data_IF_666403488417
#
_entry.id   IF_666403488417
#
_cell.length_a   1.000
_cell.length_b   1.000
_cell.length_c   1.000
_cell.angle_alpha   90.00
_cell.angle_beta   90.00
_cell.angle_gamma   90.00
#
_symmetry.space_group_name_H-M   'P 1'
#
loop_
_entity.id
_entity.type
_entity.pdbx_description
1 polymer ?
#
# COMPACT_ATOMS: atom_id res chain seq x y z
N UNK A 1 -26.11 -22.72 7.29
CA UNK A 1 -25.06 -22.15 7.84
C UNK A 1 -23.59 -22.44 7.54
N UNK A 2 -23.03 -22.77 6.83
CA UNK A 2 -21.39 -22.97 6.31
C UNK A 2 -20.66 -22.42 7.47
N UNK A 3 -19.87 -23.01 8.43
CA UNK A 3 -19.17 -22.13 9.10
C UNK A 3 -17.36 -21.88 8.40
N UNK A 4 -17.31 -20.45 8.09
CA UNK A 4 -16.36 -19.97 7.72
C UNK A 4 -14.70 -20.79 8.21
N UNK A 5 -14.38 -21.41 7.26
CA UNK A 5 -12.91 -21.98 7.87
C UNK A 5 -11.66 -20.78 8.37
N UNK A 6 -12.10 -21.05 9.60
CA UNK A 6 -10.73 -19.69 10.04
C UNK A 6 -9.53 -20.20 10.30
N UNK A 7 -8.32 -19.66 9.62
CA UNK A 7 -6.78 -20.01 9.85
C UNK A 7 -6.39 -19.29 11.03
N UNK A 8 -5.56 -20.42 11.66
CA UNK A 8 -5.22 -20.07 12.69
C UNK A 8 -3.91 -20.41 13.03
N UNK A 9 -3.26 -19.81 13.96
CA UNK A 9 -1.44 -19.73 14.12
C UNK A 9 -1.05 -19.00 15.76
N UNK A 10 -0.84 -20.05 16.20
CA UNK A 10 -0.12 -19.34 17.27
C UNK A 10 1.34 -19.55 17.36
N UNK A 11 1.47 -18.43 17.83
CA UNK A 11 3.28 -18.03 18.49
C UNK A 11 3.56 -17.45 20.24
N UNK A 12 5.00 -18.03 20.34
CA UNK A 12 5.84 -17.41 21.68
C UNK A 12 6.83 -16.79 21.19
N UNK A 13 6.74 -15.50 22.19
CA UNK A 13 7.57 -14.72 21.99
C UNK A 13 8.23 -14.59 23.33
N UNK A 14 9.69 -14.39 23.46
CA UNK A 14 10.43 -13.96 24.63
C UNK A 14 11.22 -13.20 24.92
N UNK A 15 10.75 -11.83 24.86
CA UNK A 15 11.17 -10.44 25.05
C UNK A 15 11.97 -9.90 26.22
N UNK A 16 12.91 -8.96 26.51
CA UNK A 16 13.11 -8.84 28.07
C UNK A 16 11.98 -8.41 29.00
N UNK A 17 11.51 -7.70 28.38
CA UNK A 17 10.05 -6.67 28.87
C UNK A 17 8.68 -7.45 28.08
N UNK A 18 7.82 -8.27 28.69
CA UNK A 18 6.57 -8.29 28.50
C UNK A 18 5.51 -7.46 28.70
N UNK A 19 5.71 -6.64 29.33
CA UNK A 19 5.04 -5.79 29.79
C UNK A 19 4.58 -4.35 29.02
N UNK A 20 5.88 -4.07 28.72
CA UNK A 20 6.48 -3.10 27.64
C UNK A 20 6.07 -3.48 26.29
N UNK A 21 6.66 -4.89 26.00
CA UNK A 21 6.26 -5.29 24.68
C UNK A 21 4.90 -4.81 24.21
N UNK A 22 3.78 -5.24 25.27
CA UNK A 22 2.26 -5.30 25.23
C UNK A 22 2.07 -3.75 24.74
N UNK A 23 2.73 -2.46 25.95
CA UNK A 23 2.18 -1.34 25.29
C UNK A 23 2.61 -0.83 24.44
N UNK A 24 3.52 -1.07 23.54
CA UNK A 24 4.22 -0.88 22.37
C UNK A 24 3.01 -1.87 21.31
N UNK A 25 2.57 -2.93 21.38
CA UNK A 25 1.57 -3.27 20.83
C UNK A 25 0.27 -2.14 20.63
N UNK A 26 -0.34 -2.23 21.61
CA UNK A 26 -1.11 -1.48 21.79
C UNK A 26 -1.42 -0.15 21.52
N UNK A 27 -0.23 0.29 21.40
CA UNK A 27 0.20 2.05 20.98
C UNK A 27 -0.02 2.24 19.95
N UNK A 28 1.25 1.08 18.88
CA UNK A 28 1.64 1.40 17.30
C UNK A 28 0.24 0.82 16.48
N UNK A 29 -0.40 0.00 17.05
CA UNK A 29 -1.75 -0.38 16.17
C UNK A 29 -2.88 0.23 16.60
N UNK A 30 -3.03 1.24 17.31
CA UNK A 30 -4.36 2.00 17.42
C UNK A 30 -5.04 2.64 15.83
N UNK A 31 -3.77 2.77 15.42
CA UNK A 31 -4.28 3.93 13.93
C UNK A 31 -4.87 2.57 12.74
N UNK A 32 -4.37 1.56 13.33
CA UNK A 32 -4.72 -0.02 11.87
C UNK A 32 -5.64 -0.67 12.12
N UNK A 33 -5.93 -0.88 14.06
CA UNK A 33 -6.82 -1.88 14.20
C UNK A 33 -8.20 -1.14 15.29
N UNK A 34 -8.93 -2.06 15.95
CA UNK A 34 -9.54 -1.86 17.11
C UNK A 34 -8.83 -2.66 18.32
N UNK A 35 -8.39 -2.07 19.08
CA UNK A 35 -7.37 -2.25 20.52
C UNK A 35 -7.86 -2.27 21.39
N UNK A 36 -8.07 -3.58 22.23
CA UNK A 36 -8.16 -3.76 23.81
C UNK A 36 -7.04 -4.08 24.64
N UNK A 37 -6.53 -3.29 25.07
CA UNK A 37 -5.68 -3.34 26.06
C UNK A 37 -6.27 -4.24 27.79
N UNK A 38 -5.98 -4.95 27.80
CA UNK A 38 -5.95 -5.52 29.62
C UNK A 38 -4.89 -5.09 29.92
N UNK A 39 -4.86 -5.48 31.39
CA UNK A 39 -3.62 -5.91 32.58
C UNK A 39 -2.25 -6.78 31.79
N UNK A 40 -2.52 -7.87 30.95
CA UNK A 40 -1.73 -9.12 30.42
C UNK A 40 -2.31 -9.04 29.53
N UNK A 41 -2.98 -8.65 28.26
CA UNK A 41 -3.58 -8.92 27.31
C UNK A 41 -3.65 -7.65 26.18
N UNK A 42 -3.43 -8.04 25.06
CA UNK A 42 -3.97 -7.01 23.81
C UNK A 42 -4.34 -7.99 22.94
N UNK A 43 -5.42 -7.31 22.16
CA UNK A 43 -6.24 -7.62 21.73
C UNK A 43 -6.59 -6.93 20.27
N UNK A 44 -5.84 -6.95 18.73
CA UNK A 44 -5.87 -6.53 18.01
C UNK A 44 -7.44 -6.91 17.35
N UNK A 45 -8.19 -5.74 16.65
CA UNK A 45 -9.32 -6.32 15.60
C UNK A 45 -9.17 -6.05 14.29
N UNK A 46 -9.54 -6.24 13.39
CA UNK A 46 -9.49 -5.33 11.84
C UNK A 46 -10.59 -6.24 11.31
N UNK A 47 -10.56 -5.43 10.04
CA UNK A 47 -11.36 -6.48 8.66
C UNK A 47 -10.60 -8.08 8.28
N UNK A 48 -9.40 -7.21 8.49
CA UNK A 48 -8.54 -8.46 7.93
C UNK A 48 -8.11 -10.07 8.66
N UNK A 49 -8.65 -9.39 10.28
CA UNK A 49 -8.50 -10.17 10.86
C UNK A 49 -8.53 -10.58 12.82
N UNK A 50 -8.12 -10.79 13.29
CA UNK A 50 -7.99 -10.81 15.08
C UNK A 50 -6.74 -11.66 15.64
N UNK A 51 -5.72 -10.74 16.42
CA UNK A 51 -4.28 -11.06 16.83
C UNK A 51 -4.97 -10.83 18.12
N UNK A 52 -4.59 -11.92 19.04
CA UNK A 52 -4.73 -11.77 20.86
C UNK A 52 -2.80 -12.09 21.26
N UNK A 53 -2.50 -11.45 21.99
CA UNK A 53 -1.57 -11.27 22.57
C UNK A 53 -1.72 -11.81 24.23
N UNK A 54 -1.37 -12.40 24.84
CA UNK A 54 -1.09 -12.47 26.38
C UNK A 54 0.22 -12.71 26.81
N UNK A 55 0.68 -11.84 28.10
CA UNK A 55 1.54 -12.26 28.86
C UNK A 55 1.86 -13.26 29.90
N UNK A 56 2.36 -14.53 29.98
CA UNK A 56 2.81 -15.58 30.89
C UNK A 56 3.70 -16.05 31.36
N UNK A 57 4.12 -15.85 32.17
CA UNK A 57 5.92 -16.11 32.75
C UNK A 57 6.89 -15.82 32.14
N UNK A 58 6.69 -14.20 32.04
CA UNK A 58 7.79 -13.47 30.94
C UNK A 58 7.84 -14.02 29.63
N UNK A 59 6.60 -14.45 29.23
CA UNK A 59 6.68 -15.08 27.99
C UNK A 59 5.19 -14.16 27.11
N UNK A 60 5.17 -13.86 25.87
CA UNK A 60 4.06 -13.78 24.98
C UNK A 60 3.28 -14.86 24.19
N UNK A 61 2.22 -15.48 24.49
CA UNK A 61 1.60 -16.25 24.09
C UNK A 61 0.61 -15.45 22.60
N UNK A 62 1.04 -15.56 21.36
CA UNK A 62 0.14 -14.68 19.89
C UNK A 62 -0.61 -15.61 19.60
N UNK A 63 -1.97 -15.20 19.52
CA UNK A 63 -2.90 -15.99 18.62
C UNK A 63 -3.33 -15.64 17.25
N UNK A 64 -3.25 -15.58 15.93
CA UNK A 64 -3.49 -14.62 14.67
C UNK A 64 -4.94 -15.81 14.36
N UNK A 65 -5.94 -14.99 14.05
CA UNK A 65 -7.07 -15.80 13.19
C UNK A 65 -7.59 -15.21 12.25
N UNK A 66 -8.09 -15.14 10.94
CA UNK A 66 -8.14 -14.64 9.96
C UNK A 66 -8.96 -15.51 8.97
N UNK A 67 -9.25 -15.15 7.85
CA UNK A 67 -10.31 -15.45 6.80
C UNK A 67 -9.70 -16.58 5.68
N UNK A 68 -8.56 -15.86 5.36
CA UNK A 68 -7.82 -16.33 4.55
C UNK A 68 -6.26 -16.79 4.98
N UNK A 69 -5.82 -18.13 4.11
CA UNK A 69 -4.16 -18.23 4.45
C UNK A 69 -3.42 -17.25 4.22
N UNK A 70 -3.46 -16.32 3.17
CA UNK A 70 -2.92 -15.17 2.69
C UNK A 70 -2.86 -14.22 3.89
N UNK A 71 -3.90 -13.77 4.19
CA UNK A 71 -4.00 -12.69 5.63
C UNK A 71 -3.43 -13.78 6.89
N UNK A 72 -3.31 -14.58 6.89
CA UNK A 72 -3.11 -14.81 8.24
C UNK A 72 -0.78 -15.34 8.02
N UNK A 73 -0.24 -15.08 6.50
CA UNK A 73 1.06 -15.03 6.18
C UNK A 73 1.24 -13.42 6.24
N UNK A 74 0.69 -12.43 5.86
CA UNK A 74 0.50 -11.35 6.38
C UNK A 74 0.53 -10.95 7.52
N UNK A 75 -0.41 -11.27 8.37
CA UNK A 75 -0.54 -10.73 9.79
C UNK A 75 0.53 -11.52 10.63
N UNK A 76 1.02 -12.59 10.21
CA UNK A 76 1.88 -13.18 11.10
C UNK A 76 3.22 -12.38 10.39
N UNK A 77 3.96 -11.62 9.41
CA UNK A 77 4.72 -11.18 9.30
C UNK A 77 4.83 -9.48 9.77
N UNK A 78 3.61 -8.77 9.59
CA UNK A 78 3.96 -7.53 10.30
C UNK A 78 3.63 -7.92 11.89
N UNK A 79 3.50 -8.81 12.55
CA UNK A 79 3.34 -8.93 13.89
C UNK A 79 5.01 -9.44 13.91
N UNK A 80 5.74 -10.17 13.44
CA UNK A 80 7.23 -10.29 13.63
C UNK A 80 7.81 -9.14 13.14
N UNK A 81 7.55 -8.53 11.96
CA UNK A 81 8.55 -7.42 12.31
C UNK A 81 8.76 -6.21 13.59
N UNK A 82 7.23 -6.10 13.85
CA UNK A 82 6.93 -5.19 14.71
C UNK A 82 7.73 -5.60 16.20
N UNK A 83 7.48 -6.56 16.31
CA UNK A 83 7.88 -6.99 17.93
C UNK A 83 9.42 -7.32 17.84
N UNK A 84 10.33 -7.36 16.50
CA UNK A 84 11.68 -6.87 16.16
C UNK A 84 12.23 -5.68 16.28
N UNK A 85 11.02 -4.78 16.04
CA UNK A 85 11.37 -3.11 16.20
C UNK A 85 10.91 -3.02 17.11
N UNK A 86 10.50 -3.42 18.38
CA UNK A 86 9.91 -2.83 19.78
C UNK A 86 11.49 -3.33 20.29
N UNK A 87 11.63 -4.31 20.22
CA UNK A 87 13.12 -4.89 21.43
C UNK A 87 14.06 -4.06 20.61
N UNK A 88 14.45 -3.40 19.81
CA UNK A 88 15.35 -2.87 19.03
C UNK A 88 16.48 -3.70 19.30
N UNK A 89 17.51 -2.93 19.95
CA UNK A 89 18.65 -3.78 20.36
C UNK A 89 18.75 -4.93 21.66
N UNK A 90 17.18 -5.37 22.25
CA UNK A 90 16.98 -6.02 22.84
C UNK A 90 17.04 -7.66 22.51
N UNK A 91 17.54 -8.50 23.55
CA UNK A 91 16.96 -10.31 23.28
C UNK A 91 15.95 -10.41 22.39
N UNK A 92 15.19 -11.26 22.01
CA UNK A 92 14.00 -11.32 21.31
C UNK A 92 14.23 -12.64 20.60
N UNK A 93 13.23 -13.37 21.03
CA UNK A 93 12.88 -15.04 20.83
C UNK A 93 11.74 -15.01 20.33
N UNK A 94 11.60 -15.48 18.80
CA UNK A 94 9.59 -15.69 18.02
C UNK A 94 9.73 -17.17 17.80
N UNK A 95 8.76 -18.03 18.19
CA UNK A 95 8.69 -19.31 17.62
C UNK A 95 7.05 -19.12 17.02
N UNK A 96 6.84 -20.13 16.16
CA UNK A 96 5.95 -20.36 15.71
C UNK A 96 5.15 -21.76 15.68
N UNK A 97 3.92 -22.28 16.03
CA UNK A 97 3.30 -23.44 15.68
C UNK A 97 3.50 -24.16 14.75
N UNK A 98 3.29 -23.66 13.33
CA UNK A 98 4.01 -24.62 11.79
C UNK A 98 5.40 -24.51 11.92
N UNK A 99 5.54 -25.86 11.59
CA UNK A 99 7.34 -25.80 11.46
C UNK A 99 7.77 -26.22 9.62
N UNK A 100 6.47 -26.12 9.31
CA UNK A 100 6.56 -25.56 7.56
C UNK A 100 7.06 -24.39 6.89
N UNK A 101 8.66 -24.78 6.93
CA UNK A 101 9.36 -23.90 6.46
C UNK A 101 9.11 -23.35 4.69
N UNK A 102 8.66 -22.74 4.52
CA UNK A 102 8.08 -22.34 3.48
C UNK A 102 9.21 -22.08 2.45
N UNK A 103 9.30 -22.08 1.42
CA UNK A 103 10.75 -21.70 0.48
C UNK A 103 10.75 -20.40 -0.12
N UNK A 104 9.54 -19.73 -0.52
CA UNK A 104 8.78 -18.78 -1.14
C UNK A 104 7.91 -17.95 -0.33
N UNK A 105 7.44 -16.14 -0.02
CA UNK A 105 6.75 -15.56 0.24
C UNK A 105 5.80 -15.76 -0.54
N UNK A 106 4.38 -16.21 -0.07
CA UNK A 106 3.44 -16.06 -0.81
C UNK A 106 2.71 -15.25 -1.73
N UNK A 107 2.94 -13.75 -1.32
CA UNK A 107 2.86 -13.02 -1.83
C UNK A 107 3.69 -12.39 -2.61
N UNK A 108 4.96 -12.74 -3.40
CA UNK A 108 5.96 -13.08 -3.90
C UNK A 108 5.43 -12.97 -5.47
N UNK A 109 5.49 -11.75 -6.88
CA UNK A 109 4.48 -12.14 -7.56
C UNK A 109 6.31 -11.98 -8.68
N UNK A 110 6.87 -12.57 -9.24
CA UNK A 110 8.03 -12.75 -9.84
C UNK A 110 7.26 -12.18 -11.85
N UNK A 111 7.73 -10.98 -11.98
CA UNK A 111 7.37 -10.51 -13.00
C UNK A 111 8.71 -9.76 -14.31
N UNK A 112 7.73 -9.94 -15.27
CA UNK A 112 8.89 -9.82 -16.29
C UNK A 112 8.16 -8.41 -17.72
N UNK A 113 9.21 -7.31 -17.84
CA UNK A 113 8.81 -5.95 -19.15
C UNK A 113 8.42 -6.75 -20.08
N UNK A 114 7.19 -6.68 -20.25
CA UNK A 114 6.33 -6.67 -21.66
C UNK A 114 6.92 -5.17 -22.43
N UNK A 115 6.57 -4.61 -22.13
CA UNK A 115 6.28 -3.29 -22.68
C UNK A 115 6.71 -1.75 -22.18
N UNK A 116 7.41 -0.94 -22.70
CA UNK A 116 7.18 -0.03 -21.78
C UNK A 116 7.11 1.31 -23.09
N UNK A 117 6.45 2.34 -22.48
CA UNK A 117 5.66 4.05 -23.37
C UNK A 117 5.43 5.10 -22.95
N UNK A 118 5.71 6.18 -23.05
CA UNK A 118 5.37 7.20 -22.49
C UNK A 118 4.11 8.05 -22.64
N UNK A 119 2.83 7.89 -21.61
CA UNK A 119 1.74 8.17 -22.32
C UNK A 119 1.33 9.90 -22.04
N UNK A 120 2.33 10.51 -21.04
CA UNK A 120 2.47 11.93 -21.48
C UNK A 120 4.08 12.10 -21.07
N UNK A 121 4.17 13.56 -21.68
CA UNK A 121 5.85 13.66 -21.07
C UNK A 121 6.79 13.10 -19.65
N UNK A 122 5.75 12.89 -18.47
CA UNK A 122 6.26 12.46 -17.62
C UNK A 122 5.83 11.31 -16.91
N UNK A 123 4.67 10.78 -17.19
CA UNK A 123 4.02 9.61 -17.22
C UNK A 123 4.51 8.24 -17.86
N UNK A 124 5.52 7.46 -17.32
CA UNK A 124 5.71 6.32 -18.53
C UNK A 124 5.24 5.12 -17.89
N UNK A 125 4.65 4.26 -18.89
CA UNK A 125 3.84 3.35 -18.58
C UNK A 125 4.54 2.05 -18.77
N UNK A 126 4.92 0.61 -17.86
CA UNK A 126 5.50 -0.33 -17.76
C UNK A 126 4.66 -1.42 -17.46
N UNK A 127 4.35 -2.22 -18.89
CA UNK A 127 3.43 -3.40 -18.93
C UNK A 127 4.44 -4.48 -18.67
N UNK A 128 4.12 -5.52 -17.44
CA UNK A 128 4.48 -6.67 -17.12
C UNK A 128 3.71 -8.46 -17.48
N UNK A 129 4.28 -8.88 -17.67
CA UNK A 129 3.55 -10.14 -17.57
C UNK A 129 3.98 -10.40 -16.42
N UNK A 130 2.72 -11.56 -15.78
CA UNK A 130 2.34 -12.17 -14.25
C UNK A 130 1.81 -13.04 -14.64
N UNK A 131 2.82 -14.71 -14.09
CA UNK A 131 1.81 -15.92 -14.03
C UNK A 131 0.47 -16.26 -13.63
N UNK A 132 0.44 -15.57 -12.44
CA UNK A 132 -1.04 -15.67 -11.91
C UNK A 132 -1.33 -13.77 -11.36
N UNK A 133 -2.41 -13.21 -12.11
CA UNK A 133 -2.71 -11.82 -11.89
C UNK A 133 -4.07 -12.25 -11.05
N UNK A 134 -4.43 -12.94 -10.63
CA UNK A 134 -5.88 -13.09 -10.18
C UNK A 134 -5.38 -12.43 -8.69
N UNK A 135 -4.73 -12.25 -7.96
CA UNK A 135 -4.79 -11.74 -6.67
C UNK A 135 -4.67 -9.93 -6.82
N UNK A 136 -4.41 -9.76 -8.37
CA UNK A 136 -4.57 -8.01 -8.57
C UNK A 136 -5.82 -7.86 -8.73
N UNK A 137 -7.11 -8.40 -8.69
CA UNK A 137 -8.17 -8.42 -9.21
C UNK A 137 -9.04 -8.43 -7.77
N UNK A 138 -9.37 -7.07 -7.93
CA UNK A 138 -10.36 -6.83 -6.61
C UNK A 138 -9.73 -6.54 -5.29
N UNK A 139 -8.40 -6.53 -5.47
CA UNK A 139 -7.85 -6.55 -3.99
C UNK A 139 -7.06 -5.09 -3.90
N UNK A 140 -5.98 -5.11 -2.96
CA UNK A 140 -5.00 -3.58 -2.74
C UNK A 140 -4.61 -3.48 -3.86
N UNK A 141 -4.41 -1.82 -4.45
CA UNK A 141 -3.69 -1.63 -5.43
C UNK A 141 -2.51 -1.08 -5.56
N UNK A 142 -1.45 -1.24 -3.98
CA UNK A 142 -0.22 -0.97 -4.17
C UNK A 142 0.51 -1.94 -3.98
N UNK A 143 1.59 -2.59 -4.66
CA UNK A 143 2.71 -3.45 -4.89
C UNK A 143 3.95 -2.70 -4.30
N UNK A 144 5.29 -3.63 -3.49
CA UNK A 144 6.11 -3.17 -3.55
C UNK A 144 6.75 -4.08 -4.35
N UNK A 145 7.35 -3.05 -5.55
CA UNK A 145 8.41 -3.25 -6.48
C UNK A 145 9.63 -3.50 -6.13
N UNK A 146 10.14 -4.58 -6.20
CA UNK A 146 11.82 -5.16 -5.53
C UNK A 146 12.23 -5.20 -7.36
N UNK A 147 13.29 -4.12 -7.23
CA UNK A 147 14.03 -3.97 -8.16
C UNK A 147 15.62 -4.62 -7.90
N UNK A 148 15.89 -5.35 -8.71
CA UNK A 148 17.32 -5.91 -8.29
C UNK A 148 18.38 -5.28 -9.23
N UNK A 149 19.52 -5.54 -8.68
CA UNK A 149 20.29 -4.73 -9.62
C UNK A 149 20.80 -5.11 -10.85
N UNK A 150 21.50 -4.13 -11.54
CA UNK A 150 21.35 -4.60 -13.35
C UNK A 150 22.67 -5.70 -13.08
N UNK A 151 22.33 -6.82 -14.50
CA UNK A 151 23.01 -7.38 -15.02
C UNK A 151 23.29 -8.29 -14.00
N UNK A 152 22.79 -8.60 -12.79
CA UNK A 152 22.86 -9.66 -12.33
C UNK A 152 21.31 -10.78 -12.09
N UNK A 153 21.60 -12.12 -11.49
CA UNK A 153 20.24 -12.89 -11.15
C UNK A 153 19.96 -12.27 -10.32
N UNK A 154 18.58 -12.10 -10.41
CA UNK A 154 18.00 -12.04 -9.00
C UNK A 154 17.69 -12.72 -8.15
N UNK A 155 18.42 -12.18 -6.52
CA UNK A 155 17.86 -13.42 -5.43
C UNK A 155 16.77 -12.33 -5.17
N UNK A 156 15.69 -13.59 -4.77
CA UNK A 156 14.37 -12.65 -3.65
C UNK A 156 14.70 -13.34 -2.55
N UNK A 157 13.82 -12.14 -1.48
CA UNK A 157 13.87 -12.28 -0.22
C UNK A 157 12.78 -13.58 0.24
N UNK A 158 13.09 -14.08 1.46
CA UNK A 158 12.34 -15.27 1.36
C UNK A 158 11.63 -15.41 3.00
N UNK A 159 10.64 -16.41 3.22
CA UNK A 159 10.40 -16.03 4.71
C UNK A 159 11.72 -16.69 6.02
N UNK A 160 11.65 -16.05 6.96
CA UNK A 160 12.71 -16.47 8.24
C UNK A 160 11.79 -17.82 9.00
N UNK A 161 12.16 -18.53 9.43
CA UNK A 161 11.46 -19.35 10.74
C UNK A 161 10.77 -18.02 11.56
N UNK A 162 11.39 -17.02 12.15
CA UNK A 162 10.87 -16.21 13.23
C UNK A 162 9.28 -15.66 12.82
N UNK A 163 8.98 -15.50 11.26
CA UNK A 163 8.00 -15.13 10.78
C UNK A 163 8.35 -14.00 10.08
N UNK A 164 9.71 -13.33 10.07
CA UNK A 164 10.16 -12.27 9.34
C UNK A 164 10.59 -12.47 7.74
N UNK A 165 10.86 -11.45 7.12
CA UNK A 165 11.42 -11.64 6.08
C UNK A 165 12.99 -11.27 5.99
N UNK A 166 13.63 -12.66 5.11
CA UNK A 166 14.96 -12.57 4.83
C UNK A 166 15.16 -11.79 3.47
N UNK A 167 15.96 -10.36 3.46
CA UNK A 167 16.18 -9.71 2.43
C UNK A 167 17.72 -9.85 1.70
N UNK A 168 17.54 -9.95 0.55
CA UNK A 168 19.46 -10.22 0.15
C UNK A 168 19.87 -8.71 0.50
N UNK A 169 21.10 -9.72 0.53
CA UNK A 169 22.29 -7.75 1.29
C UNK A 169 23.36 -7.81 0.25
N UNK A 170 23.95 -6.34 0.73
CA UNK A 170 25.22 -6.47 -0.25
C UNK A 170 25.00 -6.62 -1.62
N UNK A 171 25.63 -6.89 -2.74
CA UNK A 171 25.70 -7.22 -4.13
C UNK A 171 23.92 -7.40 -4.59
N UNK A 172 23.63 -8.43 -3.93
CA UNK A 172 22.10 -8.72 -4.63
C UNK A 172 21.10 -7.84 -3.91
N UNK A 173 21.12 -6.75 -2.86
CA UNK A 173 20.68 -5.92 -2.25
C UNK A 173 19.58 -5.31 -3.44
N UNK A 174 18.47 -5.29 -3.02
CA UNK A 174 17.18 -5.05 -3.99
C UNK A 174 16.62 -3.68 -3.25
N UNK A 175 16.24 -2.65 -4.43
CA UNK A 175 15.54 -1.26 -4.26
C UNK A 175 13.95 -1.94 -4.10
N UNK A 176 13.73 -1.57 -2.91
CA UNK A 176 12.10 -1.59 -2.67
C UNK A 176 10.93 -0.21 -3.08
N UNK A 177 10.34 -0.41 -3.52
CA UNK A 177 9.49 0.87 -4.03
C UNK A 177 8.44 0.38 -4.12
N UNK A 178 6.93 1.63 -3.34
CA UNK A 178 5.73 1.62 -3.76
C UNK A 178 4.84 1.97 -4.85
N UNK A 179 4.39 1.10 -5.40
CA UNK A 179 3.84 1.64 -6.96
C UNK A 179 2.56 0.90 -6.95
N UNK A 180 1.38 1.44 -7.58
CA UNK A 180 0.06 1.59 -8.06
C UNK A 180 0.29 0.40 -9.47
N UNK A 181 -0.43 -0.53 -9.11
CA UNK A 181 -1.23 -1.20 -10.09
C UNK A 181 -2.24 -0.48 -10.65
N UNK A 182 -2.05 0.13 -12.25
CA UNK A 182 -2.67 0.60 -12.49
C UNK A 182 -3.88 0.07 -13.48
N UNK A 183 -3.60 -1.15 -13.85
CA UNK A 183 -4.79 -2.03 -14.45
C UNK A 183 -4.33 -3.50 -14.77
N UNK A 184 -4.81 -4.29 -15.09
CA UNK A 184 -5.04 -5.74 -14.37
C UNK A 184 -5.97 -6.20 -15.94
N UNK A 185 -4.89 -7.11 -16.65
CA UNK A 185 -5.71 -7.98 -18.02
C UNK A 185 -5.40 -9.45 -17.53
N UNK A 186 -6.22 -10.08 -16.98
CA UNK A 186 -6.37 -11.33 -17.19
C UNK A 186 -6.04 -12.51 -18.11
N UNK A 187 -6.84 -12.10 -19.02
CA UNK A 187 -6.40 -12.70 -20.42
C UNK A 187 -5.04 -13.24 -20.75
N UNK A 188 -4.53 -11.41 -21.20
CA UNK A 188 -2.72 -11.37 -21.03
C UNK A 188 -1.89 -11.64 -20.16
N UNK A 189 -2.56 -12.08 -19.06
CA UNK A 189 -1.73 -12.41 -17.69
C UNK A 189 -0.87 -11.13 -17.72
N UNK A 190 -1.27 -9.69 -18.07
CA UNK A 190 -0.36 -8.57 -17.68
C UNK A 190 -0.81 -7.63 -16.43
N UNK A 191 0.08 -7.16 -16.08
CA UNK A 191 -0.05 -6.04 -15.37
C UNK A 191 0.66 -4.58 -15.45
N UNK A 192 -0.36 -3.49 -15.22
CA UNK A 192 0.34 -2.37 -15.54
C UNK A 192 0.58 -1.58 -14.68
N UNK A 193 1.84 -0.71 -14.72
CA UNK A 193 2.27 0.44 -13.86
C UNK A 193 2.51 1.15 -14.32
N UNK A 194 2.27 2.83 -13.58
CA UNK A 194 2.76 3.94 -14.37
C UNK A 194 3.50 4.62 -13.62
N UNK A 195 4.64 5.34 -14.14
CA UNK A 195 5.96 5.68 -12.96
C UNK A 195 6.08 7.66 -13.49
N UNK A 196 5.42 8.39 -12.56
CA UNK A 196 6.03 9.73 -12.58
C UNK A 196 7.60 9.51 -13.09
N UNK A 197 8.16 10.29 -13.70
CA UNK A 197 9.50 10.51 -14.49
C UNK A 197 9.50 11.71 -13.88
N UNK A 198 10.62 12.21 -12.90
CA UNK A 198 11.17 13.77 -12.40
C UNK A 198 11.86 13.93 -13.20
N UNK A 199 12.09 15.36 -13.25
CA UNK A 199 13.05 16.03 -13.79
C UNK A 199 14.35 15.62 -14.06
N UNK A 200 15.47 15.10 -15.31
CA UNK A 200 16.66 14.88 -14.96
C UNK A 200 17.33 15.36 -13.87
N UNK A 201 18.18 14.59 -13.08
CA UNK A 201 18.83 15.12 -12.10
C UNK A 201 18.09 15.99 -10.23
N UNK A 202 16.99 15.75 -10.36
CA UNK A 202 16.21 16.63 -9.09
C UNK A 202 16.10 15.05 -7.99
N UNK A 203 15.25 13.80 -8.60
CA UNK A 203 15.53 13.19 -7.94
C UNK A 203 16.03 11.83 -8.83
N UNK A 204 16.55 11.29 -8.48
CA UNK A 204 17.18 9.92 -8.99
C UNK A 204 17.10 8.90 -8.22
N UNK A 205 15.50 8.72 -8.09
CA UNK A 205 14.81 7.62 -7.02
C UNK A 205 15.25 6.29 -7.88
N UNK A 206 15.44 5.15 -7.42
CA UNK A 206 15.56 3.48 -8.10
C UNK A 206 14.33 3.28 -8.59
N UNK A 207 13.03 3.38 -8.54
CA UNK A 207 11.75 2.95 -9.08
C UNK A 207 11.65 3.85 -10.54
N UNK A 208 12.01 5.38 -10.66
CA UNK A 208 12.06 6.62 -11.75
C UNK A 208 13.13 5.93 -12.58
N UNK A 209 14.76 5.51 -11.96
CA UNK A 209 15.94 5.07 -12.90
C UNK A 209 15.11 3.87 -13.51
N UNK A 210 14.58 2.65 -12.85
CA UNK A 210 14.41 1.74 -13.64
C UNK A 210 13.81 1.50 -14.45
N UNK A 211 12.38 2.50 -14.45
CA UNK A 211 11.32 2.75 -15.09
C UNK A 211 11.57 3.83 -16.38
N UNK A 212 13.05 4.31 -16.34
CA UNK A 212 13.54 5.35 -17.13
C UNK A 212 14.09 3.91 -18.37
N UNK A 213 14.66 3.49 -17.34
CA UNK A 213 15.74 2.34 -18.51
C UNK A 213 15.13 1.05 -18.49
N UNK A 214 13.84 0.96 -18.39
CA UNK A 214 13.06 -0.71 -18.36
C UNK A 214 13.22 -0.48 -19.67
N UNK A 215 13.10 -2.28 -20.01
CA UNK A 215 13.56 -2.70 -21.62
C UNK A 215 12.58 -3.77 -22.06
N UNK A 216 11.80 -4.35 -22.48
CA UNK A 216 11.40 -5.93 -22.35
C UNK A 216 12.35 -7.27 -22.33
N UNK A 217 11.78 -7.92 -21.73
CA UNK A 217 12.74 -8.59 -20.77
C UNK A 217 13.40 -8.61 -19.32
N UNK A 218 13.31 -7.24 -18.86
CA UNK A 218 13.78 -6.94 -17.28
C UNK A 218 12.94 -7.66 -16.48
N UNK A 219 13.64 -8.22 -15.42
CA UNK A 219 13.00 -8.79 -14.40
C UNK A 219 13.14 -8.25 -13.28
N UNK A 220 12.05 -8.79 -12.63
CA UNK A 220 11.41 -7.50 -11.33
C UNK A 220 10.78 -8.77 -10.45
N UNK A 221 10.28 -8.52 -9.37
CA UNK A 221 9.38 -9.26 -7.91
C UNK A 221 8.17 -7.63 -7.82
N UNK A 222 6.57 -8.28 -7.38
CA UNK A 222 6.42 -7.31 -6.33
C UNK A 222 5.94 -8.51 -5.78
N UNK A 223 5.52 -7.63 -4.51
CA UNK A 223 5.07 -7.99 -2.88
C UNK A 223 4.22 -7.39 -2.69
N UNK A 224 3.24 -8.22 -2.74
CA UNK A 224 1.59 -7.50 -2.31
C UNK A 224 0.90 -8.43 -3.18
N UNK A 225 -0.28 -7.86 -3.24
CA UNK A 225 -1.00 -6.49 -3.85
C UNK A 225 -1.52 -5.83 -2.02
N UNK A 226 -1.16 -4.76 -1.78
CA UNK A 226 -1.82 -4.32 -0.25
C UNK A 226 -1.87 -2.55 -0.89
N UNK A 227 -2.42 -2.16 0.73
CA UNK A 227 -2.96 -0.97 0.59
C UNK A 227 -5.03 -1.15 0.17
N UNK A 228 -5.26 0.39 0.26
CA UNK A 228 -6.66 0.36 -0.26
C UNK A 228 -6.91 -0.34 -1.85
N UNK A 229 -8.39 -0.73 -1.51
CA UNK A 229 -9.01 -0.91 -2.96
C UNK A 229 -9.68 0.15 -3.35
N UNK A 230 -10.82 -0.27 -3.99
CA UNK A 230 -12.15 0.72 -4.41
C UNK A 230 -12.67 1.50 -3.29
N UNK A 231 -12.82 2.77 -3.33
CA UNK A 231 -13.81 3.66 -2.17
C UNK A 231 -14.77 3.22 -2.50
N UNK A 232 -15.68 2.62 -1.18
CA UNK A 232 -17.21 2.07 -0.96
C UNK A 232 -17.85 3.37 -1.24
N UNK A 233 -19.41 3.42 -1.79
CA UNK A 233 -19.87 3.97 -1.58
C UNK A 233 -20.31 4.61 -3.09
N UNK A 234 -21.48 5.78 -3.17
CA UNK A 234 -21.95 5.70 -4.49
C UNK A 234 -21.12 7.28 -4.65
N UNK A 235 -20.47 7.85 -3.70
CA UNK A 235 -20.44 9.38 -4.14
C UNK A 235 -18.86 9.51 -3.68
N UNK A 236 -17.55 9.82 -4.46
CA UNK A 236 -16.44 9.29 -4.20
C UNK A 236 -15.64 11.05 -4.67
N UNK A 237 -15.05 11.78 -3.64
CA UNK A 237 -14.07 12.56 -4.05
C UNK A 237 -12.71 12.10 -3.89
N UNK A 238 -12.00 11.86 -5.65
CA UNK A 238 -10.86 11.57 -5.64
C UNK A 238 -10.03 12.84 -5.69
N UNK A 239 -8.71 12.86 -5.11
CA UNK A 239 -7.64 13.69 -5.08
C UNK A 239 -5.88 13.54 -5.05
N UNK A 240 -5.65 14.10 -5.53
CA UNK A 240 -4.18 13.62 -5.73
C UNK A 240 -3.16 14.21 -6.63
N UNK A 241 -1.90 14.13 -6.39
CA UNK A 241 -0.98 14.62 -7.61
C UNK A 241 -0.23 13.56 -8.77
N UNK A 242 0.26 13.71 -9.40
CA UNK A 242 0.77 12.91 -10.79
C UNK A 242 1.04 11.43 -9.85
N UNK A 243 1.67 11.39 -8.61
CA UNK A 243 1.93 9.82 -7.83
C UNK A 243 0.78 9.33 -7.54
N UNK A 244 -0.32 9.67 -7.85
CA UNK A 244 -1.71 9.30 -7.17
C UNK A 244 -2.41 8.88 -8.18
N UNK A 245 -2.56 9.68 -9.77
CA UNK A 245 -3.01 9.69 -11.06
C UNK A 245 -3.21 8.03 -11.41
N UNK A 246 -1.91 7.12 -11.29
CA UNK A 246 -2.52 5.90 -11.38
C UNK A 246 -3.55 4.99 -10.89
N UNK A 247 -3.68 5.28 -9.33
CA UNK A 247 -4.69 4.89 -8.84
C UNK A 247 -6.01 5.57 -8.97
N UNK A 248 -6.36 6.53 -8.85
CA UNK A 248 -7.29 7.68 -9.43
C UNK A 248 -7.90 7.14 -10.77
N UNK A 249 -6.63 6.78 -11.81
CA UNK A 249 -7.59 6.30 -12.80
C UNK A 249 -7.67 5.14 -12.91
N UNK A 250 -7.45 4.22 -11.91
CA UNK A 250 -7.81 2.60 -11.77
C UNK A 250 -9.18 2.86 -10.78
N UNK A 251 -9.51 3.37 -9.84
CA UNK A 251 -10.69 3.81 -9.50
C UNK A 251 -11.56 4.14 -10.19
N UNK A 252 -11.14 5.01 -11.55
CA UNK A 252 -12.49 5.63 -12.11
C UNK A 252 -12.75 4.66 -13.10
N UNK A 253 -11.70 3.60 -13.92
CA UNK A 253 -11.90 2.45 -14.55
C UNK A 253 -12.70 1.36 -14.03
N UNK A 254 -12.50 1.00 -12.93
CA UNK A 254 -13.28 0.10 -12.29
C UNK A 254 -14.78 0.49 -11.12
N UNK A 255 -15.23 1.55 -11.33
CA UNK A 255 -16.06 2.31 -10.62
C UNK A 255 -17.12 1.58 -11.42
N UNK A 256 -18.47 1.22 -10.06
CA UNK A 256 -19.62 1.00 -11.01
C UNK A 256 -20.71 2.15 -11.53
N UNK A 257 -21.33 2.30 -12.85
CA UNK A 257 -22.17 2.87 -13.41
C UNK A 257 -22.78 3.82 -12.66
N UNK A 258 -22.86 3.52 -11.63
CA UNK A 258 -24.01 4.26 -10.57
C UNK A 258 -23.30 5.64 -9.82
N UNK A 259 -21.96 5.38 -9.57
CA UNK A 259 -20.90 6.20 -9.10
C UNK A 259 -20.86 7.81 -9.62
N UNK A 260 -20.39 8.67 -8.88
CA UNK A 260 -20.41 9.62 -9.44
C UNK A 260 -18.92 9.92 -8.27
N UNK A 261 -17.96 10.65 -9.32
CA UNK A 261 -16.81 10.74 -8.79
C UNK A 261 -16.62 12.28 -9.51
N UNK A 262 -16.02 13.53 -8.06
CA UNK A 262 -15.26 13.91 -8.80
C UNK A 262 -13.71 13.97 -8.40
N UNK A 263 -13.04 14.32 -9.74
CA UNK A 263 -11.37 13.70 -8.92
C UNK A 263 -10.98 15.22 -9.25
N UNK A 264 -9.76 15.61 -8.49
CA UNK A 264 -8.90 16.56 -8.35
C UNK A 264 -7.36 16.71 -8.71
N UNK A 265 -6.83 16.59 -9.94
CA UNK A 265 -5.97 15.89 -9.67
C UNK A 265 -4.75 17.22 -10.50
N UNK A 266 -3.90 17.03 -9.40
CA UNK A 266 -2.73 17.94 -9.42
C UNK A 266 -1.41 17.43 -10.46
N UNK A 267 -1.14 18.48 -11.75
CA UNK A 267 -0.24 18.23 -12.38
C UNK A 267 0.61 19.38 -12.90
N UNK A 268 1.86 19.27 -13.19
CA UNK A 268 3.07 20.06 -13.09
C UNK A 268 2.64 21.27 -14.66
N UNK A 269 1.80 20.64 -15.59
CA UNK A 269 1.64 21.92 -16.65
C UNK A 269 0.56 20.43 -17.41
N UNK A 270 -0.02 20.88 -18.70
CA UNK A 270 -1.08 20.58 -19.66
C UNK A 270 -1.50 19.79 -20.15
N UNK A 271 0.40 19.13 -20.59
CA UNK A 271 0.74 18.39 -21.37
C UNK A 271 0.76 17.23 -20.33
N UNK A 272 0.21 17.09 -19.25
CA UNK A 272 0.33 15.87 -18.31
C UNK A 272 -1.10 15.12 -18.03
N UNK A 273 -2.13 16.26 -18.74
CA UNK A 273 -3.64 15.62 -18.74
C UNK A 273 -4.10 13.96 -18.99
N UNK A 274 -4.59 13.30 -18.79
CA UNK A 274 -4.52 12.22 -19.34
C UNK A 274 -6.24 11.57 -19.01
N UNK A 275 -6.77 11.08 -20.53
CA UNK A 275 -8.27 10.67 -20.06
C UNK A 275 -8.32 9.22 -19.07
N UNK A 276 -9.43 9.83 -18.10
CA UNK A 276 -10.20 8.88 -17.21
C UNK A 276 -11.51 8.27 -17.77
N UNK A 277 -11.26 6.84 -18.73
CA UNK A 277 -12.20 6.01 -19.21
C UNK A 277 -12.92 5.53 -17.78
N UNK A 278 -14.47 5.82 -17.87
CA UNK A 278 -15.39 5.08 -16.71
C UNK A 278 -16.78 4.95 -17.25
N UNK A 279 -17.20 4.48 -16.52
CA UNK A 279 -18.66 3.83 -16.74
C UNK A 279 -19.78 4.99 -15.29
N UNK A 280 -18.94 5.37 -15.02
CA UNK A 280 -19.40 6.08 -13.65
C UNK A 280 -19.32 7.53 -14.34
N UNK A 281 -20.01 8.80 -13.81
CA UNK A 281 -20.37 10.04 -13.60
C UNK A 281 -18.83 10.68 -13.02
N UNK A 282 -18.19 10.69 -13.77
CA UNK A 282 -16.30 12.05 -13.57
C UNK A 282 -16.40 13.23 -13.65
N UNK A 283 -16.58 14.11 -12.92
CA UNK A 283 -16.03 15.32 -12.71
C UNK A 283 -14.49 15.52 -12.65
N UNK A 284 -13.97 15.68 -13.94
CA UNK A 284 -12.75 15.52 -13.56
C UNK A 284 -12.14 17.09 -14.27
N UNK A 285 -11.30 17.54 -13.01
CA UNK A 285 -10.35 18.91 -12.65
C UNK A 285 -9.00 18.74 -12.58
N UNK A 286 -8.31 19.68 -13.45
CA UNK A 286 -6.60 19.37 -13.47
C UNK A 286 -6.10 20.44 -12.36
N UNK A 287 -5.29 20.69 -11.39
CA UNK A 287 -5.06 21.75 -11.00
C UNK A 287 -3.66 22.25 -11.49
N UNK A 288 -3.24 23.02 -12.13
CA UNK A 288 -1.58 23.36 -12.95
C UNK A 288 -1.15 23.37 -11.95
N UNK A 289 0.11 23.44 -12.06
CA UNK A 289 1.38 24.04 -11.12
C UNK A 289 1.81 25.43 -11.76
N UNK A 290 1.85 25.17 -12.88
CA UNK A 290 2.56 26.33 -13.87
C UNK A 290 3.90 26.76 -13.25
N UNK A 291 4.76 25.65 -12.75
CA UNK A 291 6.09 25.93 -12.58
C UNK A 291 6.31 26.26 -11.18
N UNK A 292 5.27 26.57 -10.01
CA UNK A 292 5.19 26.27 -8.75
C UNK A 292 5.66 24.26 -8.59
N UNK A 293 6.53 24.03 -7.10
CA UNK A 293 7.11 22.83 -6.89
C UNK A 293 6.37 22.08 -6.87
N UNK A 294 6.29 20.51 -6.96
CA UNK A 294 4.91 19.76 -6.45
C UNK A 294 5.33 19.77 -4.66
N UNK A 295 4.22 19.66 -3.78
CA UNK A 295 3.96 19.23 -2.42
C UNK A 295 4.17 20.65 -1.64
N UNK A 296 4.53 21.93 -2.46
CA UNK A 296 4.42 23.04 -2.07
C UNK A 296 3.49 23.88 -2.93
N UNK A 297 2.77 23.48 -4.14
CA UNK A 297 1.88 24.78 -4.32
C UNK A 297 0.84 25.02 -3.48
N UNK A 298 0.42 24.24 -2.78
CA UNK A 298 -1.13 24.12 -1.77
C UNK A 298 -2.32 23.90 -2.68
N UNK A 299 -2.10 23.79 -3.97
CA UNK A 299 -3.38 23.63 -4.72
C UNK A 299 -4.42 22.60 -4.36
N UNK A 300 -3.91 21.20 -4.25
CA UNK A 300 -4.71 20.04 -3.56
C UNK A 300 -5.16 20.52 -2.35
N UNK A 301 -4.76 20.73 -1.22
CA UNK A 301 -5.84 21.41 0.18
C UNK A 301 -6.69 22.26 -0.07
N UNK A 302 -6.20 23.40 -1.00
CA UNK A 302 -7.40 24.22 -1.08
C UNK A 302 -8.64 23.77 -1.79
N UNK A 303 -8.40 23.41 -3.16
CA UNK A 303 -9.36 22.77 -3.74
C UNK A 303 -10.30 21.66 -2.85
N UNK A 304 -9.28 20.57 -2.51
CA UNK A 304 -10.19 19.66 -1.38
C UNK A 304 -11.61 20.48 -0.44
N UNK A 305 -10.46 21.55 0.28
CA UNK A 305 -11.38 22.14 1.10
C UNK A 305 -12.52 23.06 0.49
N UNK A 306 -12.61 23.71 -0.80
CA UNK A 306 -13.70 24.18 -1.46
C UNK A 306 -14.61 22.82 -1.71
N UNK A 307 -14.40 21.86 -2.23
CA UNK A 307 -15.38 21.10 -2.35
C UNK A 307 -16.04 19.88 -1.31
N UNK A 308 -15.05 20.32 -0.04
CA UNK A 308 -16.19 19.87 1.18
C UNK A 308 -16.88 20.73 1.61
N UNK A 309 -17.11 21.97 0.94
CA UNK A 309 -18.20 22.94 2.01
C UNK A 309 -19.45 22.31 1.01
N UNK A 310 -19.51 21.02 0.16
CA UNK A 310 -20.68 20.43 -0.84
C UNK A 310 -20.77 19.51 -0.86
N UNK A 311 -20.19 18.44 0.37
CA UNK A 311 -19.74 17.54 0.15
C UNK A 311 -21.25 16.87 0.77
N UNK A 312 -22.23 15.79 0.40
CA UNK A 312 -22.97 15.13 0.80
C UNK A 312 -22.11 13.80 2.14
N UNK A 313 -23.14 13.90 2.94
CA UNK A 313 -22.64 13.38 4.41
C UNK A 313 -22.47 11.80 3.92
N UNK A 314 -22.55 10.90 2.87
CA UNK A 314 -22.23 10.07 2.78
C UNK A 314 -21.49 9.49 1.35
N UNK A 315 -20.37 11.13 1.31
CA UNK A 315 -19.25 11.41 0.36
C UNK A 315 -17.83 10.42 1.15
N UNK A 316 -17.51 9.74 -0.10
CA UNK A 316 -16.11 8.67 0.27
C UNK A 316 -14.73 9.43 -0.43
N UNK A 317 -14.35 10.37 0.92
CA UNK A 317 -12.67 11.23 0.69
C UNK A 317 -11.80 10.19 0.16
N UNK A 318 -11.11 9.91 -0.97
CA UNK A 318 -9.78 9.23 -1.17
C UNK A 318 -8.76 10.20 -1.90
N UNK A 319 -7.11 10.28 -1.13
CA UNK A 319 -6.73 11.12 -1.29
C UNK A 319 -5.27 10.10 -1.51
N UNK A 320 -4.27 10.63 -2.28
CA UNK A 320 -2.83 10.61 -2.41
C UNK A 320 -1.85 11.64 -2.52
N UNK A 321 -0.75 11.74 -1.85
CA UNK A 321 -0.19 12.85 -2.45
C UNK A 321 0.86 13.20 -1.29
N UNK A 322 1.96 14.45 -1.51
CA UNK A 322 2.68 14.65 -0.34
C UNK A 322 2.47 14.89 0.93
N UNK A 323 3.42 14.33 2.19
CA UNK A 323 3.15 13.62 3.14
C UNK A 323 2.61 15.34 4.19
N UNK A 324 3.35 16.25 3.43
CA UNK A 324 2.77 18.11 4.46
C UNK A 324 1.73 18.10 3.67
N UNK A 325 0.96 17.65 2.52
CA UNK A 325 -0.61 17.88 2.23
C UNK A 325 -0.67 16.96 2.25
N UNK A 326 -1.27 16.02 2.67
CA UNK A 326 -1.90 14.45 3.51
C UNK A 326 -2.37 15.02 4.54
N UNK A 327 -1.15 15.76 5.51
CA UNK A 327 -1.29 16.11 7.00
C UNK A 327 -2.42 17.26 7.03
N UNK A 328 -2.43 18.63 5.86
CA UNK A 328 -3.13 19.34 5.89
C UNK A 328 -4.58 18.79 6.04
N UNK A 329 -4.68 17.82 4.71
CA UNK A 329 -5.96 17.37 4.21
C UNK A 329 -6.77 16.74 5.49
N UNK A 330 -5.99 16.00 6.34
CA UNK A 330 -7.19 15.40 7.59
C UNK A 330 -6.95 16.39 8.24
N UNK A 331 -6.22 16.99 8.93
CA UNK A 331 -6.46 18.38 9.62
C UNK A 331 -7.89 19.10 9.39
N UNK A 332 -8.12 19.76 8.27
CA UNK A 332 -9.31 20.10 7.58
C UNK A 332 -10.63 18.92 7.90
N UNK A 333 -10.60 18.12 6.83
CA UNK A 333 -11.30 16.72 7.39
C UNK A 333 -12.07 16.62 8.69
N UNK A 334 -10.68 16.51 9.23
CA UNK A 334 -11.67 16.42 11.11
C UNK A 334 -12.01 17.81 11.43
N UNK A 335 -11.66 18.92 11.13
CA UNK A 335 -11.77 20.21 11.94
C UNK A 335 -13.58 20.63 11.40
N UNK A 336 -13.82 19.92 10.27
CA UNK A 336 -15.50 19.56 9.50
C UNK A 336 -16.09 18.51 10.17
N UNK A 337 -15.67 17.47 10.76
CA UNK A 337 -16.19 17.00 12.12
C UNK A 337 -16.85 15.30 10.34
N UNK A 338 -15.92 15.44 9.29
CA UNK A 338 -15.67 14.45 8.79
C UNK A 338 -15.89 13.17 9.01
N UNK A 339 -16.42 12.03 8.63
CA UNK A 339 -16.40 10.90 9.42
C UNK A 339 -15.24 10.14 8.71
N UNK A 340 -14.41 9.62 9.92
CA UNK A 340 -12.65 8.53 9.75
C UNK A 340 -13.36 7.13 8.82
N UNK A 341 -14.66 6.91 9.06
CA UNK A 341 -14.89 6.03 8.53
C UNK A 341 -14.93 5.91 6.61
N UNK A 342 -15.24 7.32 6.61
CA UNK A 342 -15.76 7.94 4.77
C UNK A 342 -14.34 8.25 4.36
N UNK A 343 -13.15 8.25 4.55
CA UNK A 343 -12.04 8.47 4.08
C UNK A 343 -10.96 7.70 4.27
N UNK A 344 -9.33 7.95 3.21
CA UNK A 344 -8.35 7.33 2.99
C UNK A 344 -7.42 8.57 2.26
N UNK A 345 -6.68 8.50 3.59
CA UNK A 345 -5.52 9.87 3.26
C UNK A 345 -4.30 9.32 3.19
N UNK A 346 -3.34 9.06 2.42
CA UNK A 346 -1.95 8.77 2.16
C UNK A 346 -1.28 9.44 1.70
N UNK A 347 -0.27 9.84 2.71
CA UNK A 347 0.97 10.06 1.82
C UNK A 347 2.26 9.26 0.96
N UNK A 348 2.14 9.44 -0.37
CA UNK A 348 2.54 8.35 -1.21
C UNK A 348 4.51 9.08 -1.00
N UNK A 349 4.86 10.02 -1.04
CA UNK A 349 6.05 10.66 -0.79
C UNK A 349 5.82 12.28 0.26
N UNK A 350 7.54 12.02 0.05
CA UNK A 350 8.22 13.75 1.12
C UNK A 350 9.32 13.99 0.28
N UNK A 351 9.36 15.65 0.25
CA UNK A 351 10.51 15.87 -0.73
C UNK A 351 11.53 15.91 -0.12
#
# INVERSE_FOLDING_TARGET
>A
MTTLETFTITGIAIPTDTTHMLDEIAEHFVEHSEVERGETTVVLSSEYGRVETRAVDGRLLIEITCPTAQLLEAIRTVMAEHLFMFAGDEPLELTWSDSTQRQALPDLHEVTVVSVSDITPRMRRVVFECADPAPFLGGGFHVRLLIPPKDRTPVWPTPRPDGRIAWPEGEDALAVRVYTIRAVDPDRRQLTVDFLQHHNGEHDAPGGRFARDARPGDRLALLGPGGGGLPPGRRVLLAGDETALPAIARIAAEAAPETTITALVEIEDDRERQALPSQARVDLRWLVRDGRPAGAAGLLPEAIAREMARLEEATYVWVGCGKNEARIVRESLKACGHDRHAMSVAAYWQP
#
